data_IF_403193927101
#
_entry.id   IF_403193927101
#
_cell.length_a   1.000
_cell.length_b   1.000
_cell.length_c   1.000
_cell.angle_alpha   90.00
_cell.angle_beta   90.00
_cell.angle_gamma   90.00
#
_symmetry.space_group_name_H-M   'P 1'
#
loop_
_entity.id
_entity.type
_entity.pdbx_description
1 polymer ?
#
# COMPACT_ATOMS: atom_id res chain seq x y z
N UNK A 1 -12.71 -12.50 3.80
CA UNK A 1 -14.11 -12.79 3.29
C UNK A 1 -14.90 -12.20 4.25
N UNK A 2 -15.78 -10.87 3.77
CA UNK A 2 -16.76 -9.94 4.03
C UNK A 2 -18.14 -10.61 4.72
N UNK A 3 -18.65 -9.95 6.02
CA UNK A 3 -19.78 -10.35 6.15
C UNK A 3 -20.88 -10.54 5.33
N UNK A 4 -22.11 -11.66 5.12
CA UNK A 4 -23.10 -11.02 4.90
C UNK A 4 -23.62 -10.11 4.89
N UNK A 5 -24.51 -9.07 4.35
CA UNK A 5 -25.48 -8.14 4.82
C UNK A 5 -26.62 -8.43 5.68
N UNK A 6 -26.86 -9.52 6.49
CA UNK A 6 -28.44 -9.77 7.30
C UNK A 6 -27.36 -9.98 9.02
N UNK A 7 -26.14 -9.96 9.01
CA UNK A 7 -25.48 -10.17 10.26
C UNK A 7 -24.75 -9.01 10.99
N UNK A 8 -25.10 -9.28 12.50
CA UNK A 8 -24.99 -8.01 13.23
C UNK A 8 -23.34 -7.46 12.97
N UNK A 9 -22.75 -6.30 12.60
CA UNK A 9 -21.59 -5.97 12.93
C UNK A 9 -20.78 -6.81 13.97
N UNK A 10 -19.54 -7.23 13.11
CA UNK A 10 -18.37 -7.90 14.29
C UNK A 10 -18.13 -7.24 15.42
N UNK A 11 -17.81 -7.46 16.66
CA UNK A 11 -17.32 -6.60 18.08
C UNK A 11 -16.41 -6.36 17.50
N UNK A 12 -15.87 -5.41 18.02
CA UNK A 12 -14.77 -4.17 17.92
C UNK A 12 -13.18 -4.82 17.92
N UNK A 13 -13.07 -5.77 18.53
CA UNK A 13 -12.08 -6.86 18.87
C UNK A 13 -11.71 -7.81 18.03
N UNK A 14 -12.39 -8.35 17.21
CA UNK A 14 -12.32 -8.84 15.90
C UNK A 14 -11.95 -8.10 14.85
N UNK A 15 -12.96 -6.85 15.04
CA UNK A 15 -12.11 -5.77 13.27
C UNK A 15 -10.58 -5.29 13.49
N UNK A 16 -10.40 -4.92 14.85
CA UNK A 16 -8.85 -4.77 15.21
C UNK A 16 -8.09 -5.65 14.66
N UNK A 17 -8.20 -7.21 14.66
CA UNK A 17 -7.70 -8.48 14.04
C UNK A 17 -7.54 -8.65 12.49
N UNK A 18 -8.91 -7.89 12.00
CA UNK A 18 -8.86 -7.48 10.40
C UNK A 18 -8.65 -6.45 9.98
N UNK A 19 -8.21 -5.49 10.88
CA UNK A 19 -7.49 -4.38 10.24
C UNK A 19 -5.89 -4.81 10.36
N UNK A 20 -5.45 -5.19 11.48
CA UNK A 20 -3.81 -5.70 11.85
C UNK A 20 -3.41 -6.87 10.39
N UNK A 21 -4.86 -7.48 10.23
CA UNK A 21 -4.61 -8.58 9.12
C UNK A 21 -4.14 -7.94 7.78
N UNK A 22 -4.81 -6.64 7.39
CA UNK A 22 -4.90 -6.37 6.09
C UNK A 22 -3.42 -5.43 6.11
N UNK A 23 -3.15 -4.80 7.55
CA UNK A 23 -1.49 -3.73 7.65
C UNK A 23 -0.96 -4.71 7.40
N UNK A 24 -0.45 -6.14 7.75
CA UNK A 24 0.76 -6.99 7.63
C UNK A 24 0.51 -7.71 5.93
N UNK A 25 -0.45 -7.42 5.42
CA UNK A 25 -0.56 -7.46 4.02
C UNK A 25 0.55 -6.87 3.34
N UNK A 26 0.13 -5.10 3.79
CA UNK A 26 0.42 -4.08 3.26
C UNK A 26 2.15 -3.82 3.36
N UNK A 27 2.05 -4.25 4.75
CA UNK A 27 3.26 -4.34 5.02
C UNK A 27 4.59 -5.06 4.20
N UNK A 28 4.15 -6.32 4.06
CA UNK A 28 4.39 -7.15 3.26
C UNK A 28 5.19 -6.78 2.11
N UNK A 29 3.76 -6.17 1.28
CA UNK A 29 3.60 -5.97 -0.10
C UNK A 29 4.80 -4.37 -0.28
N UNK A 30 5.00 -3.93 0.95
CA UNK A 30 5.86 -2.54 0.86
C UNK A 30 7.64 -3.27 1.18
N UNK A 31 7.43 -3.85 1.42
CA UNK A 31 8.49 -4.55 2.31
C UNK A 31 9.30 -4.86 0.98
N UNK A 32 8.94 -5.79 0.36
CA UNK A 32 8.91 -6.32 -1.16
C UNK A 32 9.38 -5.54 -1.91
N UNK A 33 8.12 -4.35 -2.12
CA UNK A 33 8.32 -3.01 -2.96
C UNK A 33 10.27 -2.73 -2.73
N UNK A 34 10.02 -2.64 -1.78
CA UNK A 34 11.25 -1.60 -1.01
C UNK A 34 12.78 -2.61 -1.39
N UNK A 35 12.63 -4.05 -1.43
CA UNK A 35 13.73 -4.51 -1.66
C UNK A 35 14.20 -4.59 -3.31
N UNK A 36 13.21 -4.63 -4.18
CA UNK A 36 12.88 -4.55 -5.28
C UNK A 36 13.45 -3.41 -6.19
N UNK A 37 13.37 -1.84 -5.26
CA UNK A 37 13.59 -0.78 -5.62
C UNK A 37 15.21 -0.46 -5.35
N UNK A 38 15.40 -1.15 -3.89
CA UNK A 38 16.83 -0.51 -3.42
C UNK A 38 17.57 -1.16 -4.17
N UNK A 39 17.27 -2.57 -5.04
CA UNK A 39 18.27 -3.67 -5.62
C UNK A 39 18.73 -3.04 -6.93
N UNK A 40 17.88 -2.65 -7.68
CA UNK A 40 17.82 -1.82 -8.90
C UNK A 40 18.40 -0.52 -9.16
N UNK A 41 18.17 0.41 -7.86
CA UNK A 41 19.38 1.61 -7.70
C UNK A 41 20.47 1.11 -7.42
N UNK A 42 20.89 0.32 -6.50
CA UNK A 42 22.21 -0.19 -6.28
C UNK A 42 23.27 -0.91 -7.37
N UNK A 43 22.35 -1.56 -8.42
CA UNK A 43 22.42 -2.18 -9.57
C UNK A 43 22.61 -1.47 -10.69
N UNK A 44 21.64 -0.57 -11.10
CA UNK A 44 21.89 0.30 -12.22
C UNK A 44 22.49 1.61 -11.96
N UNK A 45 22.73 2.35 -10.64
CA UNK A 45 23.61 3.18 -10.24
C UNK A 45 24.48 3.37 -9.46
N UNK A 46 24.99 2.69 -8.62
CA UNK A 46 25.43 2.37 -7.74
C UNK A 46 25.56 2.75 -6.44
N UNK A 47 24.70 3.31 -6.30
CA UNK A 47 23.96 4.12 -5.26
C UNK A 47 24.21 3.17 -3.80
N UNK A 48 24.85 4.24 -2.97
CA UNK A 48 24.64 3.38 -1.42
C UNK A 48 23.27 3.21 -1.23
N UNK A 49 23.45 2.35 -0.16
CA UNK A 49 22.29 1.19 0.34
C UNK A 49 21.32 2.32 0.97
N UNK A 50 21.57 3.40 1.64
CA UNK A 50 21.19 4.65 2.29
C UNK A 50 20.27 5.75 1.21
N UNK A 51 20.86 6.04 0.13
CA UNK A 51 20.43 6.72 -1.02
C UNK A 51 19.70 5.66 -1.91
N UNK A 52 19.48 4.96 -1.98
CA UNK A 52 18.59 3.81 -2.73
C UNK A 52 17.40 3.41 -1.78
N UNK A 53 17.69 2.97 -0.94
CA UNK A 53 16.59 3.38 0.53
C UNK A 53 15.81 4.63 0.23
N UNK A 54 16.08 5.40 0.14
CA UNK A 54 15.78 6.75 0.38
C UNK A 54 14.61 7.06 -0.78
N UNK A 55 15.26 6.64 -2.34
CA UNK A 55 14.59 7.09 -3.30
C UNK A 55 13.51 5.79 -3.61
N UNK A 56 13.78 5.15 -3.20
CA UNK A 56 12.54 3.93 -3.20
C UNK A 56 11.48 4.30 -1.94
N UNK A 57 11.79 4.77 -1.13
CA UNK A 57 11.07 4.75 0.36
C UNK A 57 10.42 6.10 -0.09
N UNK A 58 10.78 7.24 -1.27
CA UNK A 58 10.25 8.68 -1.47
C UNK A 58 8.63 7.87 -2.24
N UNK A 59 9.47 7.35 -3.34
CA UNK A 59 8.62 7.01 -4.73
C UNK A 59 7.45 5.90 -4.23
N UNK A 60 7.88 5.02 -3.28
CA UNK A 60 6.92 4.61 -2.56
C UNK A 60 5.94 5.03 -1.77
N UNK A 61 6.47 6.26 -1.16
CA UNK A 61 5.36 6.99 -0.74
C UNK A 61 4.69 8.22 -1.10
N UNK A 62 4.88 8.51 -2.53
CA UNK A 62 3.90 8.93 -3.54
C UNK A 62 4.76 10.17 -3.68
N UNK A 63 5.99 10.52 -3.02
CA UNK A 63 6.85 12.25 -3.42
C UNK A 63 7.80 10.94 -4.00
N UNK A 64 8.08 12.60 -5.17
CA UNK A 64 8.70 12.37 -6.47
C UNK A 64 10.08 11.84 -5.99
N UNK A 65 11.33 11.66 -7.11
CA UNK A 65 12.68 10.64 -5.97
C UNK A 65 13.54 11.78 -5.40
N UNK A 66 14.45 11.53 -4.73
CA UNK A 66 15.30 12.60 -4.56
C UNK A 66 16.49 12.82 -5.49
N UNK A 67 16.81 12.02 -5.81
CA UNK A 67 18.38 12.23 -6.84
C UNK A 67 17.50 11.53 -8.45
N UNK A 68 17.65 12.13 -9.26
CA UNK A 68 17.35 12.52 -10.52
C UNK A 68 18.34 12.81 -11.58
N UNK A 69 19.86 13.82 -11.16
CA UNK A 69 20.58 13.91 -11.51
C UNK A 69 21.93 13.13 -11.38
N UNK A 70 22.65 13.41 -13.28
CA UNK A 70 23.88 12.16 -13.03
C UNK A 70 23.48 10.78 -13.32
N UNK A 71 21.76 10.21 -13.73
CA UNK A 71 21.45 9.21 -13.70
C UNK A 71 21.30 8.72 -14.99
N UNK A 72 22.20 7.27 -15.46
CA UNK A 72 22.90 6.94 -16.35
C UNK A 72 21.44 6.53 -17.48
N UNK A 73 21.57 6.45 -18.84
CA UNK A 73 20.30 5.41 -19.70
C UNK A 73 19.44 4.69 -18.98
N UNK A 74 20.17 3.44 -18.52
CA UNK A 74 19.57 2.59 -17.97
C UNK A 74 18.79 2.75 -16.84
N UNK A 75 19.77 3.79 -15.42
CA UNK A 75 18.94 4.22 -14.50
C UNK A 75 17.83 4.79 -15.11
N UNK A 76 17.72 5.78 -15.57
CA UNK A 76 16.55 6.69 -15.92
C UNK A 76 14.87 5.99 -16.75
N UNK A 77 15.79 5.09 -16.95
CA UNK A 77 14.53 3.66 -17.32
C UNK A 77 14.33 3.09 -16.69
N UNK A 78 15.05 2.34 -15.52
CA UNK A 78 14.63 1.90 -14.56
C UNK A 78 14.06 2.96 -13.13
N UNK A 79 14.25 3.75 -13.11
CA UNK A 79 13.41 4.82 -12.15
C UNK A 79 12.16 4.86 -12.84
N UNK A 80 12.07 5.08 -14.21
CA UNK A 80 10.69 5.61 -14.69
C UNK A 80 9.67 4.21 -14.43
N UNK A 81 9.87 3.15 -14.83
CA UNK A 81 8.89 1.99 -14.96
C UNK A 81 8.85 1.97 -13.15
N UNK A 82 10.00 1.55 -12.27
CA UNK A 82 9.68 1.59 -10.85
C UNK A 82 9.14 2.52 -10.15
N UNK A 83 9.08 4.02 -10.54
CA UNK A 83 7.76 4.77 -10.73
C UNK A 83 6.85 4.94 -11.29
N UNK A 84 6.21 4.23 -12.09
CA UNK A 84 5.21 3.92 -12.32
C UNK A 84 4.65 2.32 -11.49
N UNK A 85 5.50 1.55 -11.26
CA UNK A 85 5.18 0.81 -10.22
C UNK A 85 4.96 1.17 -8.84
N UNK A 86 5.67 1.74 -8.39
CA UNK A 86 5.64 2.49 -6.96
C UNK A 86 4.35 3.45 -6.91
N UNK A 87 3.65 3.97 -8.04
CA UNK A 87 2.62 4.98 -7.76
C UNK A 87 1.28 3.58 -7.66
N UNK A 88 1.31 2.60 -8.31
CA UNK A 88 0.12 1.69 -8.54
C UNK A 88 0.18 0.87 -6.88
N UNK A 89 1.49 0.48 -6.65
CA UNK A 89 1.70 -0.14 -5.27
C UNK A 89 1.07 0.63 -4.19
N UNK A 90 1.57 2.11 -4.40
CA UNK A 90 1.05 3.02 -3.47
C UNK A 90 -0.76 3.16 -3.27
N UNK A 91 -1.18 2.96 -4.79
CA UNK A 91 -2.82 2.77 -4.70
C UNK A 91 -3.05 1.48 -4.03
N UNK A 92 -2.57 0.50 -4.53
CA UNK A 92 -2.92 -1.06 -3.72
C UNK A 92 -2.99 -1.01 -2.22
N UNK A 93 -1.62 -0.04 -1.98
CA UNK A 93 -1.45 -0.36 -0.29
C UNK A 93 -2.79 0.55 0.18
N UNK A 94 -2.79 1.70 -0.12
CA UNK A 94 -4.02 2.46 0.30
C UNK A 94 -5.33 1.49 0.59
N UNK A 95 -5.54 1.23 -1.06
CA UNK A 95 -6.81 0.38 -0.99
C UNK A 95 -6.92 -1.03 -0.13
N UNK A 96 -6.03 -1.52 0.41
CA UNK A 96 -5.56 -2.98 1.23
C UNK A 96 -6.46 -2.68 2.11
N UNK A 97 -5.31 -1.28 3.05
CA UNK A 97 -5.88 -0.56 4.38
C UNK A 97 -7.24 0.32 4.71
N UNK A 98 -7.65 0.61 3.28
CA UNK A 98 -9.32 1.02 3.41
C UNK A 98 -10.63 0.46 3.20
N UNK A 99 -10.02 -0.59 2.60
CA UNK A 99 -11.34 -1.96 2.11
C UNK A 99 -12.00 -2.76 3.26
N UNK A 100 -11.21 -2.52 4.46
CA UNK A 100 -11.92 -3.53 6.10
C UNK A 100 -12.47 -1.97 6.82
N UNK A 101 -12.30 -0.68 6.50
CA UNK A 101 -12.94 0.10 7.03
C UNK A 101 -14.02 0.36 5.88
N UNK A 102 -14.21 1.02 4.60
CA UNK A 102 -15.20 0.89 3.60
C UNK A 102 -16.34 0.21 4.08
N UNK A 103 -15.87 -0.98 4.02
CA UNK A 103 -16.76 -2.46 3.92
C UNK A 103 -17.27 -2.18 5.52
N UNK A 104 -17.11 -2.06 6.37
CA UNK A 104 -17.36 -1.78 7.89
C UNK A 104 -18.36 -0.31 7.65
N UNK A 105 -18.18 0.44 7.46
CA UNK A 105 -19.07 1.37 7.03
C UNK A 105 -20.16 1.25 6.27
N UNK A 106 -20.13 0.76 5.17
CA UNK A 106 -21.34 0.57 4.26
C UNK A 106 -21.89 -0.50 5.15
N UNK A 107 -21.49 -1.30 5.57
CA UNK A 107 -22.15 -2.96 6.31
C UNK A 107 -23.49 -2.16 7.46
N UNK A 108 -22.86 -1.13 8.20
CA UNK A 108 -23.55 -0.91 9.17
C UNK A 108 -24.80 -0.30 8.53
N UNK A 109 -24.25 0.98 7.91
CA UNK A 109 -25.38 1.74 7.54
C UNK A 109 -26.63 1.08 6.55
N UNK A 110 -26.12 0.01 5.96
CA UNK A 110 -27.33 -1.13 5.39
C UNK A 110 -27.89 -1.50 6.72
N UNK A 111 -27.43 -2.46 7.20
CA UNK A 111 -27.79 -3.00 9.04
C UNK A 111 -29.05 -2.17 9.46
N UNK A 112 -28.46 -1.26 9.94
CA UNK A 112 -29.21 0.07 10.30
C UNK A 112 -30.59 0.92 9.78
N UNK A 113 -30.34 0.15 8.56
CA UNK A 113 -31.72 0.88 7.61
C UNK A 113 -32.55 -0.20 7.91
N UNK A 114 -32.15 -1.53 7.85
CA UNK A 114 -33.21 -2.84 8.05
C UNK A 114 -34.15 -3.38 9.35
N UNK A 115 -33.15 -2.64 10.43
CA UNK A 115 -33.78 -2.90 11.63
C UNK A 115 -34.40 -1.40 12.32
N UNK A 116 -34.29 -0.41 10.92
CA UNK A 116 -35.67 0.86 11.50
C UNK A 116 -37.17 0.42 10.24
N UNK A 117 -36.64 -0.76 10.01
CA UNK A 117 -38.15 -1.43 9.04
C UNK A 117 -39.16 -2.24 9.86
N UNK A 118 -38.33 -2.42 10.92
CA UNK A 118 -39.11 -3.69 11.98
C UNK A 118 -39.52 -2.85 13.22
#
# INVERSE_FOLDING_TARGET
MYEPRNIPPIPSGRFFLRILSHGLIALALVSVSLVMGITGYMTTEKMSMLDAFLNTSMLLGGMGPVKTEGLSAEGKLFAGIYALYAGLVFIAVMSIMLAPVVHRIMHRLHWESVAEKE
#
